data_IF_870145863885
#
_entry.id   IF_870145863885
#
_cell.length_a   1.000
_cell.length_b   1.000
_cell.length_c   1.000
_cell.angle_alpha   90.00
_cell.angle_beta   90.00
_cell.angle_gamma   90.00
#
_symmetry.space_group_name_H-M   'P 1'
#
loop_
_entity.id
_entity.type
_entity.pdbx_description
1 polymer ?
#
# COMPACT_ATOMS: atom_id res chain seq x y z
N UNK A 1 31.15 -55.61 -6.00
CA UNK A 1 31.34 -54.38 -5.84
C UNK A 1 31.49 -53.80 -6.85
N UNK A 2 30.53 -52.76 -6.88
CA UNK A 2 30.13 -51.25 -8.31
C UNK A 2 30.10 -50.28 -7.27
N UNK A 3 31.05 -49.54 -6.78
CA UNK A 3 31.14 -48.13 -5.69
C UNK A 3 30.25 -47.41 -7.03
N UNK A 4 29.13 -47.63 -6.74
CA UNK A 4 28.29 -46.14 -6.97
C UNK A 4 28.67 -44.86 -6.20
N UNK A 5 29.44 -43.77 -6.66
CA UNK A 5 29.86 -42.85 -6.91
C UNK A 5 28.81 -41.47 -6.15
N UNK A 6 29.05 -41.57 -4.78
CA UNK A 6 28.27 -40.53 -3.62
C UNK A 6 28.75 -39.60 -3.91
N UNK A 7 28.27 -38.49 -4.44
CA UNK A 7 29.08 -36.97 -5.13
C UNK A 7 29.40 -36.44 -3.75
N UNK A 8 30.54 -36.32 -3.07
CA UNK A 8 31.22 -35.59 -2.16
C UNK A 8 30.59 -33.97 -2.10
N UNK A 9 30.72 -33.71 -3.09
CA UNK A 9 30.33 -32.42 -3.00
C UNK A 9 28.27 -31.83 -3.30
N UNK A 10 27.60 -32.88 -3.15
CA UNK A 10 26.15 -32.64 -2.47
C UNK A 10 26.02 -31.96 -1.36
N UNK A 11 26.77 -30.66 -0.71
CA UNK A 11 26.87 -30.00 0.29
C UNK A 11 25.57 -29.55 0.51
N UNK A 12 25.07 -29.73 1.82
CA UNK A 12 23.71 -29.31 1.91
C UNK A 12 23.32 -27.57 2.00
N UNK A 13 24.15 -27.12 1.38
CA UNK A 13 24.43 -25.92 0.83
C UNK A 13 23.38 -25.10 -0.25
N UNK A 14 22.37 -25.91 -0.88
CA UNK A 14 21.66 -25.56 -1.18
C UNK A 14 20.27 -24.73 -1.23
N UNK A 15 20.13 -24.88 0.65
CA UNK A 15 18.78 -24.48 0.66
C UNK A 15 19.05 -23.66 2.02
N UNK A 16 20.01 -22.84 2.08
CA UNK A 16 20.11 -21.64 3.04
C UNK A 16 20.62 -20.52 2.00
N UNK A 17 21.30 -20.42 1.05
CA UNK A 17 21.94 -19.13 0.51
C UNK A 17 20.79 -18.00 -0.65
N UNK A 18 19.68 -18.22 0.33
CA UNK A 18 18.71 -17.08 -0.25
C UNK A 18 17.85 -16.76 0.63
N UNK A 19 18.51 -16.49 1.73
CA UNK A 19 18.40 -15.11 2.53
C UNK A 19 18.88 -14.43 1.84
N UNK A 20 18.23 -13.56 0.56
CA UNK A 20 18.83 -12.57 0.06
C UNK A 20 18.62 -11.30 1.04
N UNK A 21 19.87 -10.67 1.60
CA UNK A 21 19.73 -10.17 2.50
C UNK A 21 19.84 -8.81 1.84
N UNK A 22 18.80 -8.28 1.87
CA UNK A 22 18.29 -6.97 0.90
C UNK A 22 19.14 -5.69 1.32
N UNK A 23 20.72 -5.79 0.72
CA UNK A 23 21.33 -4.39 0.72
C UNK A 23 20.64 -3.34 0.52
N UNK A 24 19.16 -3.34 0.64
CA UNK A 24 18.63 -1.96 0.60
C UNK A 24 18.68 -1.00 2.12
N UNK A 25 19.29 -0.01 1.64
CA UNK A 25 19.27 0.95 2.57
C UNK A 25 17.62 1.21 3.71
N UNK A 26 18.00 1.01 4.90
CA UNK A 26 16.27 0.73 5.71
C UNK A 26 15.71 2.47 5.14
N UNK A 27 15.83 3.48 5.10
CA UNK A 27 15.33 4.54 4.44
C UNK A 27 14.44 4.46 3.14
N UNK A 28 14.78 3.70 2.30
CA UNK A 28 14.18 3.27 1.08
C UNK A 28 12.96 2.62 1.12
N UNK A 29 13.04 1.57 2.17
CA UNK A 29 12.00 0.64 2.52
C UNK A 29 11.13 1.57 3.60
N UNK A 30 11.11 2.89 3.39
CA UNK A 30 10.56 3.58 4.56
C UNK A 30 9.99 4.98 3.81
N UNK A 31 10.79 5.12 2.91
CA UNK A 31 10.70 6.24 1.97
C UNK A 31 9.53 6.29 1.13
N UNK A 32 9.87 5.43 -0.29
CA UNK A 32 9.53 4.95 -0.81
C UNK A 32 7.70 4.14 -0.88
N UNK A 33 7.37 3.69 0.74
CA UNK A 33 5.72 3.50 0.42
C UNK A 33 4.96 4.93 1.16
N UNK A 34 5.50 5.44 1.98
CA UNK A 34 5.71 6.62 2.08
C UNK A 34 4.97 7.79 0.96
N UNK A 35 5.86 8.10 -0.14
CA UNK A 35 5.47 9.23 -0.94
C UNK A 35 5.01 8.19 -1.98
N UNK A 36 4.64 6.83 -2.06
CA UNK A 36 3.61 6.13 -3.03
C UNK A 36 2.20 6.74 -2.01
N UNK A 37 2.36 6.44 -1.02
CA UNK A 37 1.05 6.75 -0.12
C UNK A 37 0.68 8.16 0.05
N UNK A 38 1.62 9.19 -0.16
CA UNK A 38 0.73 10.11 -0.22
C UNK A 38 0.17 10.85 -1.81
N UNK A 39 0.58 9.94 -2.89
CA UNK A 39 0.56 10.02 -3.96
C UNK A 39 -1.09 9.40 -4.57
N UNK A 40 -1.03 7.79 -3.86
CA UNK A 40 -1.91 7.34 -4.16
C UNK A 40 -2.92 7.39 -3.43
N UNK A 41 -3.44 7.95 -1.71
CA UNK A 41 -4.10 8.44 -1.22
C UNK A 41 -4.35 9.58 -1.76
N UNK A 42 -3.66 10.84 -2.28
CA UNK A 42 -4.64 11.51 -3.30
C UNK A 42 -5.88 11.52 -3.88
N UNK A 43 -4.70 10.15 -5.06
CA UNK A 43 -5.68 9.92 -6.17
C UNK A 43 -6.98 9.42 -5.55
N UNK A 44 -6.66 8.11 -4.60
CA UNK A 44 -8.07 7.37 -4.26
C UNK A 44 -9.05 8.98 -3.50
N UNK A 45 -8.40 10.18 -2.64
CA UNK A 45 -9.86 10.66 -1.81
C UNK A 45 -10.06 11.80 -2.93
N UNK A 46 -9.31 12.04 -3.90
CA UNK A 46 -9.97 12.98 -4.88
C UNK A 46 -10.88 12.20 -5.89
N UNK A 47 -10.72 10.89 -5.54
CA UNK A 47 -12.03 9.94 -6.61
C UNK A 47 -13.16 10.16 -5.63
N UNK A 48 -12.74 9.52 -4.19
CA UNK A 48 -13.65 9.04 -2.91
C UNK A 48 -14.82 10.49 -2.91
N UNK A 49 -14.38 11.83 -2.78
CA UNK A 49 -15.27 12.85 -2.50
C UNK A 49 -15.16 13.33 -3.77
N UNK A 50 -14.82 13.22 -5.14
CA UNK A 50 -14.99 13.11 -6.29
C UNK A 50 -16.78 12.63 -6.92
N UNK A 51 -16.94 11.50 -6.21
CA UNK A 51 -18.05 10.63 -6.46
C UNK A 51 -19.26 10.61 -5.27
N UNK A 52 -18.66 11.10 -4.13
CA UNK A 52 -19.92 11.70 -3.34
C UNK A 52 -20.37 12.58 -3.92
N UNK A 53 -19.97 13.81 -3.75
CA UNK A 53 -19.65 15.40 -4.08
C UNK A 53 -20.65 15.38 -5.59
N UNK A 54 -20.70 14.35 -6.84
CA UNK A 54 -21.05 14.10 -7.68
C UNK A 54 -22.77 13.32 -7.23
N UNK A 55 -22.67 12.81 -5.94
CA UNK A 55 -24.19 11.74 -5.59
C UNK A 55 -24.91 13.17 -4.91
N UNK A 56 -23.81 13.99 -4.30
CA UNK A 56 -24.77 14.94 -3.70
C UNK A 56 -25.46 15.80 -3.87
N UNK A 57 -24.52 16.54 -5.32
CA UNK A 57 -24.73 17.70 -6.47
C UNK A 57 -25.73 17.74 -7.31
N UNK A 58 -25.54 15.74 -8.08
CA UNK A 58 -26.81 15.75 -9.15
C UNK A 58 -27.35 14.77 -9.08
N UNK A 59 -27.90 14.01 -7.66
CA UNK A 59 -29.19 13.08 -7.42
C UNK A 59 -29.91 13.63 -6.31
N UNK A 60 -29.28 14.84 -5.42
CA UNK A 60 -30.51 15.10 -4.08
C UNK A 60 -30.46 16.23 -4.35
N UNK A 61 -29.87 16.97 -4.90
CA UNK A 61 -30.18 18.38 -5.05
C UNK A 61 -31.36 18.57 -6.49
N UNK A 62 -32.57 19.43 -6.00
CA UNK A 62 -33.48 19.91 -7.25
C UNK A 62 -33.01 20.84 -7.94
N UNK A 63 -32.09 21.78 -7.16
CA UNK A 63 -31.09 22.98 -7.84
C UNK A 63 -30.07 22.76 -8.41
N UNK A 64 -29.61 23.18 -9.18
CA UNK A 64 -27.97 23.51 -9.88
C UNK A 64 -27.23 23.88 -9.17
N UNK A 65 -26.33 23.01 -7.85
CA UNK A 65 -25.55 23.26 -7.31
C UNK A 65 -24.14 24.30 -8.32
N UNK A 66 -23.48 25.32 -7.66
CA UNK A 66 -22.85 25.62 -8.59
C UNK A 66 -21.41 24.73 -9.14
N UNK A 67 -21.44 24.23 -10.51
CA UNK A 67 -20.39 23.47 -11.20
C UNK A 67 -18.76 23.34 -10.67
N UNK A 68 -18.35 24.76 -10.15
CA UNK A 68 -17.34 25.08 -8.99
C UNK A 68 -16.92 23.99 -8.01
N UNK A 69 -18.61 23.90 -7.25
CA UNK A 69 -18.60 22.55 -6.16
C UNK A 69 -17.90 22.08 -6.25
N UNK A 70 -17.82 21.00 -7.66
CA UNK A 70 -16.91 20.02 -7.32
C UNK A 70 -15.77 19.35 -7.97
N UNK A 71 -15.07 20.81 -8.20
CA UNK A 71 -13.33 20.69 -8.55
C UNK A 71 -12.79 20.91 -6.73
N UNK A 72 -13.68 21.53 -5.99
CA UNK A 72 -13.34 22.19 -4.43
C UNK A 72 -13.58 20.61 -3.48
N UNK A 73 -14.49 19.67 -3.95
CA UNK A 73 -14.67 18.31 -3.27
C UNK A 73 -13.81 17.72 -3.91
N UNK A 74 -12.85 17.59 -5.04
CA UNK A 74 -12.21 16.71 -5.68
C UNK A 74 -10.63 17.10 -4.98
N UNK A 75 -10.69 18.66 -5.24
CA UNK A 75 -9.36 18.80 -4.21
C UNK A 75 -9.17 18.72 -2.96
N UNK A 76 -10.16 19.24 -1.89
CA UNK A 76 -10.31 18.81 -0.60
C UNK A 76 -9.92 17.19 -0.63
N UNK A 77 -10.81 16.53 -1.49
CA UNK A 77 -10.73 14.81 -1.49
C UNK A 77 -9.19 14.13 -1.12
N UNK A 78 -8.49 15.15 -2.64
CA UNK A 78 -6.88 14.64 -3.08
C UNK A 78 -6.27 15.37 -1.29
N UNK A 79 -6.00 16.80 -0.83
CA UNK A 79 -5.64 16.58 0.54
C UNK A 79 -5.87 15.83 1.08
N UNK A 80 -7.14 15.56 1.54
CA UNK A 80 -7.31 14.66 2.79
C UNK A 80 -6.94 13.19 2.49
N UNK A 81 -7.13 12.82 1.65
CA UNK A 81 -6.41 11.75 0.84
C UNK A 81 -5.15 11.13 0.78
N UNK A 82 -4.04 12.13 0.59
CA UNK A 82 -2.73 12.63 0.38
C UNK A 82 -2.57 12.21 1.92
N UNK A 83 -3.11 13.24 3.13
CA UNK A 83 -2.44 12.97 4.28
C UNK A 83 -2.68 11.58 4.69
N UNK A 84 -4.11 10.68 4.53
CA UNK A 84 -4.13 9.78 5.53
C UNK A 84 -3.37 8.56 4.43
N UNK A 85 -3.21 8.44 3.23
CA UNK A 85 -1.98 7.64 2.47
C UNK A 85 -0.77 7.93 3.29
N UNK A 86 -0.74 9.03 2.93
CA UNK A 86 1.08 9.41 3.81
C UNK A 86 1.31 8.35 5.10
N UNK A 87 -0.12 8.89 6.18
CA UNK A 87 0.27 7.97 7.42
C UNK A 87 0.10 6.53 7.28
N UNK A 88 -1.00 6.19 6.33
CA UNK A 88 -0.97 5.03 6.01
C UNK A 88 0.35 4.19 5.58
N UNK A 89 0.62 5.06 4.53
CA UNK A 89 2.55 4.27 3.71
C UNK A 89 3.55 4.32 4.84
N UNK A 90 4.11 5.71 6.07
CA UNK A 90 4.49 5.99 7.01
C UNK A 90 4.70 4.60 7.91
N UNK A 91 3.17 4.09 8.32
CA UNK A 91 3.25 3.11 9.05
C UNK A 91 3.33 1.67 8.42
N UNK A 92 3.57 1.16 7.27
CA UNK A 92 3.36 0.32 6.10
C UNK A 92 5.24 0.12 6.21
N UNK A 93 5.69 1.45 6.19
CA UNK A 93 7.10 1.57 6.03
C UNK A 93 8.31 1.32 7.01
N UNK A 94 7.30 1.57 8.19
CA UNK A 94 7.96 1.18 9.85
C UNK A 94 8.28 -0.72 9.51
N UNK A 95 6.73 -0.81 8.90
CA UNK A 95 6.89 -2.66 8.93
C UNK A 95 7.40 -2.96 8.35
N UNK A 96 7.83 -2.73 7.06
CA UNK A 96 8.70 -2.98 5.90
C UNK A 96 10.13 -3.07 6.45
N UNK A 97 10.51 -1.97 6.97
CA UNK A 97 12.00 -1.48 7.58
C UNK A 97 11.95 -2.98 8.67
N UNK A 98 11.30 -3.06 9.25
CA UNK A 98 11.30 -4.08 10.29
C UNK A 98 11.66 -6.15 9.98
N UNK A 99 10.39 -5.72 8.66
CA UNK A 99 10.87 -7.04 8.11
C UNK A 99 11.56 -7.42 6.74
N UNK A 100 12.01 -6.67 6.42
CA UNK A 100 13.01 -6.59 5.43
C UNK A 100 13.95 -7.61 5.34
N UNK A 101 14.28 -7.70 6.36
CA UNK A 101 15.41 -9.07 6.62
C UNK A 101 14.71 -10.70 6.66
N UNK A 102 13.31 -10.40 6.89
CA UNK A 102 12.82 -11.68 7.23
C UNK A 102 12.34 -12.80 6.10
N UNK A 103 12.02 -13.94 6.11
CA UNK A 103 11.81 -14.70 5.00
C UNK A 103 10.48 -14.44 4.69
N UNK A 104 9.60 -13.90 5.52
CA UNK A 104 8.43 -13.67 5.69
C UNK A 104 7.79 -12.32 5.36
N UNK A 105 9.24 -11.89 4.58
CA UNK A 105 8.65 -10.23 4.30
C UNK A 105 7.06 -9.79 3.75
N UNK A 106 7.30 -10.49 2.50
CA UNK A 106 6.06 -10.66 1.26
C UNK A 106 4.71 -10.99 2.25
N UNK A 107 4.68 -11.42 3.14
CA UNK A 107 3.49 -11.93 3.49
C UNK A 107 3.28 -10.68 4.55
N UNK A 108 4.35 -10.58 5.15
CA UNK A 108 3.90 -9.27 6.46
C UNK A 108 4.05 -7.94 5.68
N UNK A 109 4.37 -7.71 4.55
CA UNK A 109 4.13 -6.77 3.94
C UNK A 109 2.30 -6.50 3.13
N UNK A 110 1.88 -7.94 3.11
CA UNK A 110 0.92 -7.77 2.35
C UNK A 110 -0.40 -7.80 2.94
N UNK A 111 0.00 -8.55 4.59
CA UNK A 111 -1.23 -8.46 5.50
C UNK A 111 -1.21 -6.85 6.08
N UNK A 112 0.42 -6.04 6.13
CA UNK A 112 0.17 -4.43 6.71
C UNK A 112 -0.50 -4.09 5.47
N UNK A 113 -0.04 -3.97 4.56
CA UNK A 113 -1.18 -3.15 3.55
C UNK A 113 -2.58 -2.96 3.61
N UNK A 114 -3.18 -4.35 3.66
CA UNK A 114 -4.29 -5.10 4.04
C UNK A 114 -5.49 -4.30 5.14
N UNK A 115 -4.83 -4.12 6.06
CA UNK A 115 -4.80 -4.35 7.41
C UNK A 115 -4.52 -2.55 7.63
N UNK A 116 -3.67 -1.73 7.82
CA UNK A 116 -3.72 -1.03 8.14
C UNK A 116 -4.08 0.46 7.25
N UNK A 117 -4.37 0.20 6.09
CA UNK A 117 -4.60 0.87 5.26
C UNK A 117 -6.77 1.14 5.14
N UNK A 118 -6.97 0.04 5.11
CA UNK A 118 -8.64 0.51 5.51
C UNK A 118 -9.20 0.81 6.86
N UNK A 119 -7.87 0.37 7.95
CA UNK A 119 -8.08 1.02 9.31
C UNK A 119 -7.86 2.65 9.10
N UNK A 120 -6.80 3.27 8.56
CA UNK A 120 -6.53 4.43 8.60
C UNK A 120 -7.56 5.47 7.93
N UNK A 121 -8.08 4.62 6.96
CA UNK A 121 -8.94 4.90 5.81
C UNK A 121 -10.33 5.24 6.74
N UNK A 122 -10.84 4.32 6.64
CA UNK A 122 -12.26 4.03 7.61
C UNK A 122 -12.41 4.28 9.03
N UNK A 123 -11.70 4.06 9.53
CA UNK A 123 -11.35 3.85 11.11
C UNK A 123 -12.00 5.15 11.88
N UNK A 124 -11.15 6.28 11.01
CA UNK A 124 -11.55 7.64 11.77
C UNK A 124 -13.09 8.11 11.85
N UNK A 125 -13.34 7.59 10.75
CA UNK A 125 -14.97 8.00 10.68
C UNK A 125 -16.16 7.13 11.34
N UNK A 126 -15.35 5.42 11.50
CA UNK A 126 -15.88 4.68 12.27
C UNK A 126 -16.02 5.29 13.64
N UNK A 127 -15.06 5.93 14.33
CA UNK A 127 -14.68 6.08 15.68
C UNK A 127 -15.97 7.67 15.87
N UNK A 128 -15.73 8.78 14.94
CA UNK A 128 -16.71 9.45 14.67
C UNK A 128 -18.31 9.22 14.67
N UNK A 129 -18.18 8.54 13.49
CA UNK A 129 -19.96 7.88 13.49
C UNK A 129 -20.67 7.33 15.18
N UNK A 130 -19.68 6.70 15.50
CA UNK A 130 -20.16 6.10 16.88
C UNK A 130 -20.31 7.12 17.84
N UNK A 131 -19.53 8.10 17.86
CA UNK A 131 -19.83 9.54 19.07
C UNK A 131 -21.42 10.11 18.77
N UNK A 132 -20.75 10.30 17.26
CA UNK A 132 -22.22 11.16 16.74
C UNK A 132 -23.65 10.72 16.49
N UNK A 133 -23.59 8.87 16.66
CA UNK A 133 -24.75 8.28 16.56
C UNK A 133 -25.60 8.52 15.50
N UNK A 134 -24.42 8.66 14.08
CA UNK A 134 -24.35 8.62 12.78
C UNK A 134 -24.40 7.46 12.03
N UNK A 135 -24.37 6.42 12.74
CA UNK A 135 -24.30 5.02 12.36
C UNK A 135 -25.13 4.11 12.11
N UNK A 136 -26.13 4.50 11.83
CA UNK A 136 -27.48 3.89 11.43
C UNK A 136 -28.00 5.14 10.31
N UNK A 137 -27.07 5.87 9.53
CA UNK A 137 -27.67 6.78 8.48
C UNK A 137 -27.06 6.11 7.69
N UNK A 138 -28.23 5.55 6.46
CA UNK A 138 -27.42 4.66 5.12
C UNK A 138 -26.45 5.18 4.48
N UNK A 139 -26.89 6.87 4.30
CA UNK A 139 -25.27 7.29 3.66
C UNK A 139 -24.38 7.31 4.26
N UNK A 140 -24.39 7.24 5.71
CA UNK A 140 -23.20 7.55 6.44
C UNK A 140 -22.23 6.03 6.50
N UNK A 141 -23.17 4.93 6.06
CA UNK A 141 -22.72 3.71 6.05
C UNK A 141 -22.12 3.49 4.60
N UNK A 142 -22.71 4.14 3.67
CA UNK A 142 -22.32 4.24 2.33
C UNK A 142 -20.94 4.80 2.48
N UNK A 143 -20.76 6.02 2.87
CA UNK A 143 -19.85 6.68 3.04
C UNK A 143 -18.25 6.29 3.29
N UNK A 144 -18.69 5.67 5.04
CA UNK A 144 -17.74 4.70 5.64
C UNK A 144 -17.24 3.22 4.23
N UNK A 145 -18.05 2.58 4.03
CA UNK A 145 -17.93 1.61 2.90
C UNK A 145 -16.98 1.83 1.59
N UNK A 146 -17.20 3.51 1.05
CA UNK A 146 -16.21 3.84 0.09
C UNK A 146 -15.14 4.03 0.26
N UNK A 147 -14.75 4.31 1.83
CA UNK A 147 -13.86 4.95 2.44
C UNK A 147 -12.90 3.48 2.81
N UNK A 148 -13.41 2.78 3.03
CA UNK A 148 -13.00 1.36 3.10
C UNK A 148 -12.51 0.57 2.11
N UNK A 149 -13.88 0.93 1.00
CA UNK A 149 -12.55 0.36 -0.38
C UNK A 149 -11.72 1.03 -1.19
N UNK A 150 -11.78 2.21 -0.65
CA UNK A 150 -10.44 2.94 -0.77
C UNK A 150 -9.35 2.44 -0.20
N UNK A 151 -8.71 2.67 0.95
CA UNK A 151 -8.29 1.99 1.81
C UNK A 151 -7.70 0.67 1.60
N UNK A 152 -8.63 -0.44 0.98
CA UNK A 152 -8.28 -1.92 0.28
C UNK A 152 -7.14 -1.46 -1.04
N UNK A 153 -8.53 -0.83 -1.45
CA UNK A 153 -7.24 -0.54 -2.99
C UNK A 153 -5.91 0.48 -2.68
N UNK A 154 -5.86 1.09 -1.88
CA UNK A 154 -4.61 1.73 -1.25
C UNK A 154 -3.87 1.11 -0.72
N UNK A 155 -4.34 -0.35 -0.20
CA UNK A 155 -3.11 -1.22 0.55
C UNK A 155 -2.92 -2.36 -0.50
N UNK A 156 -3.30 -2.21 -1.86
CA UNK A 156 -2.91 -3.44 -2.63
C UNK A 156 -2.09 -2.46 -3.41
N UNK A 157 -2.25 -1.19 -4.29
CA UNK A 157 -1.05 0.05 -4.68
C UNK A 157 0.03 -0.10 -3.83
N UNK A 158 0.56 -0.23 -2.33
CA UNK A 158 0.82 -0.05 -1.51
C UNK A 158 2.05 -1.36 -1.78
N UNK A 159 0.88 -2.82 -1.45
CA UNK A 159 1.97 -3.88 -1.56
C UNK A 159 2.49 -4.04 -2.80
N UNK A 160 1.72 -3.75 -4.10
CA UNK A 160 2.65 -3.85 -5.17
C UNK A 160 4.15 -2.89 -4.94
N UNK A 161 4.18 -1.59 -4.98
CA UNK A 161 5.13 -0.27 -4.74
C UNK A 161 6.29 -1.12 -3.61
N UNK A 162 6.05 -1.99 -2.88
CA UNK A 162 7.16 -2.59 -2.02
C UNK A 162 7.39 -3.50 -2.60
N UNK A 163 6.61 -4.66 -3.28
CA UNK A 163 6.89 -5.92 -4.16
C UNK A 163 7.89 -5.17 -5.67
N UNK A 164 7.82 -3.91 -6.00
CA UNK A 164 8.23 -3.53 -6.84
C UNK A 164 10.14 -3.35 -6.75
N UNK A 165 10.58 -2.50 -5.11
CA UNK A 165 11.42 -2.73 -4.39
C UNK A 165 12.32 -3.78 -4.34
N UNK A 166 11.44 -4.57 -3.78
CA UNK A 166 11.69 -6.31 -4.26
C UNK A 166 12.49 -6.82 -5.31
N UNK A 167 11.65 -6.46 -6.57
CA UNK A 167 11.74 -7.22 -7.89
C UNK A 167 13.04 -6.55 -8.77
N UNK A 168 13.11 -5.00 -8.71
CA UNK A 168 14.13 -4.43 -9.71
C UNK A 168 15.72 -4.28 -9.04
N UNK A 169 15.69 -5.01 -7.70
CA UNK A 169 16.86 -5.21 -7.02
C UNK A 169 17.11 -6.59 -7.58
N UNK A 170 16.60 -7.33 -7.28
CA UNK A 170 16.83 -9.12 -8.03
C UNK A 170 16.87 -8.90 -9.50
N UNK A 171 16.83 -8.13 -10.06
CA UNK A 171 17.38 -8.00 -11.63
C UNK A 171 18.73 -7.04 -11.68
N UNK A 172 18.77 -5.96 -10.58
CA UNK A 172 20.58 -5.43 -10.77
C UNK A 172 21.29 -6.38 -10.07
N UNK A 173 20.60 -7.02 -9.35
CA UNK A 173 21.95 -8.24 -8.70
C UNK A 173 22.14 -9.36 -9.53
N UNK A 174 21.37 -9.77 -10.67
CA UNK A 174 21.15 -10.49 -12.08
C UNK A 174 22.40 -9.91 -12.55
N UNK A 175 22.05 -9.05 -13.72
CA UNK A 175 22.69 -8.09 -14.60
C UNK A 175 23.76 -8.07 -14.15
N UNK A 176 24.48 -7.62 -12.62
CA UNK A 176 26.00 -7.59 -11.99
C UNK A 176 26.94 -8.64 -12.01
N UNK A 177 25.75 -9.56 -12.13
CA UNK A 177 26.82 -10.95 -11.89
C UNK A 177 27.25 -11.37 -13.66
N UNK A 178 26.35 -11.00 -14.82
CA UNK A 178 26.54 -11.27 -15.89
C UNK A 178 27.88 -10.33 -16.53
N UNK A 179 27.92 -9.28 -15.76
CA UNK A 179 29.05 -8.31 -16.43
C UNK A 179 30.50 -8.82 -15.41
N UNK A 180 30.68 -9.69 -14.54
CA UNK A 180 31.43 -10.21 -13.73
C UNK A 180 31.91 -11.54 -14.74
N UNK A 181 31.30 -12.08 -14.79
CA UNK A 181 31.54 -13.51 -15.57
C UNK A 181 32.40 -13.37 -17.27
N UNK A 182 32.39 -11.99 -17.62
CA UNK A 182 32.68 -11.80 -18.78
C UNK A 182 34.20 -10.35 -18.89
N UNK A 183 34.94 -10.80 -17.56
CA UNK A 183 36.24 -10.17 -17.23
C UNK A 183 36.75 -11.05 -16.77
#
# INVERSE_FOLDING_TARGET
MIESNDNPFASPQATSTMADRSNVPAFEWYSFPTQSGLFYGGILGAAALGILGVMVVILENADPLPLFVLPVFVAIGAICGAMLGGISGAAIGLVAVFARKSLWKTEVHFFSSMIVSPFVFAGPWLLLGYQSGMLSTERYQIFVGVMSVCGLLHGVCLFLALRSISKAKAEQLRSSSWEHERD
#
